data_IF_794123886631
#
_entry.id   IF_794123886631
#
_cell.length_a   1.000
_cell.length_b   1.000
_cell.length_c   1.000
_cell.angle_alpha   90.00
_cell.angle_beta   90.00
_cell.angle_gamma   90.00
#
_symmetry.space_group_name_H-M   'P 1'
#
loop_
_entity.id
_entity.type
_entity.pdbx_description
1 polymer ?
#
# COMPACT_ATOMS: atom_id res chain seq x y z
N UNK A 1 59.34 -19.74 -15.58
CA UNK A 1 58.83 -18.57 -16.14
C UNK A 1 57.96 -17.81 -14.83
N UNK A 2 58.49 -17.39 -14.27
CA UNK A 2 57.97 -16.80 -13.19
C UNK A 2 56.86 -15.09 -13.04
N UNK A 3 55.80 -15.46 -13.37
CA UNK A 3 54.76 -14.48 -13.76
C UNK A 3 54.95 -13.51 -12.25
N UNK A 4 55.68 -12.57 -12.39
CA UNK A 4 55.30 -11.48 -11.30
C UNK A 4 54.49 -10.40 -12.00
N UNK A 5 53.00 -11.03 -11.36
CA UNK A 5 51.64 -10.07 -10.82
C UNK A 5 51.99 -8.86 -10.10
N UNK A 6 52.54 -7.64 -10.20
CA UNK A 6 52.49 -6.53 -9.57
C UNK A 6 51.19 -6.93 -8.34
N UNK A 7 50.60 -6.38 -7.09
CA UNK A 7 50.38 -6.40 -6.72
C UNK A 7 48.52 -5.50 -7.04
N UNK A 8 47.63 -5.82 -7.54
CA UNK A 8 46.63 -4.63 -8.89
C UNK A 8 46.08 -3.91 -7.39
N UNK A 9 46.64 -2.70 -7.59
CA UNK A 9 46.00 -1.55 -6.92
C UNK A 9 44.68 -1.61 -6.88
N UNK A 10 44.26 -0.35 -5.67
CA UNK A 10 42.75 -0.66 -5.44
C UNK A 10 41.83 -0.21 -6.60
N UNK A 11 42.58 0.81 -7.03
CA UNK A 11 41.88 1.96 -8.14
C UNK A 11 41.88 0.46 -9.55
N UNK A 12 42.85 0.04 -10.13
CA UNK A 12 42.72 -1.07 -10.77
C UNK A 12 41.86 -2.14 -10.95
N UNK A 13 42.19 -2.62 -9.31
CA UNK A 13 40.72 -3.44 -9.32
C UNK A 13 39.40 -3.32 -9.38
N UNK A 14 39.13 -1.85 -8.72
CA UNK A 14 37.89 -1.24 -8.55
C UNK A 14 37.07 -0.98 -10.08
N UNK A 15 37.69 -0.34 -10.63
CA UNK A 15 37.79 -0.08 -12.09
C UNK A 15 37.59 -1.38 -13.47
N UNK A 16 38.41 -2.30 -12.94
CA UNK A 16 38.10 -3.48 -13.58
C UNK A 16 36.97 -4.67 -13.21
N UNK A 17 36.92 -4.50 -11.78
CA UNK A 17 35.32 -5.05 -11.51
C UNK A 17 34.29 -4.40 -11.64
N UNK A 18 34.08 -2.98 -11.80
CA UNK A 18 33.22 -1.79 -12.05
C UNK A 18 32.78 -2.13 -14.14
N UNK A 19 33.60 -2.29 -14.26
CA UNK A 19 33.27 -2.67 -15.87
C UNK A 19 33.40 -4.29 -16.58
N UNK A 20 33.54 -5.27 -15.12
CA UNK A 20 32.94 -6.61 -15.86
C UNK A 20 31.76 -7.16 -14.77
N UNK A 21 31.21 -6.33 -14.00
CA UNK A 21 29.93 -6.56 -13.34
C UNK A 21 28.99 -5.31 -13.24
N UNK A 22 28.05 -5.77 -13.33
CA UNK A 22 27.07 -4.78 -13.04
C UNK A 22 26.81 -4.13 -11.73
N UNK A 23 26.39 -3.38 -11.87
CA UNK A 23 26.65 -2.75 -9.89
C UNK A 23 27.73 -2.52 -9.35
N UNK A 24 28.50 -3.46 -9.56
CA UNK A 24 29.58 -3.98 -8.37
C UNK A 24 29.73 -2.48 -7.73
N UNK A 25 30.19 -1.32 -8.19
CA UNK A 25 30.24 -0.43 -7.33
C UNK A 25 29.12 -0.13 -6.55
N UNK A 26 28.26 -0.06 -6.19
CA UNK A 26 27.16 0.50 -5.50
C UNK A 26 27.51 -1.02 -4.44
N UNK A 27 27.22 -2.10 -4.85
CA UNK A 27 27.34 -3.36 -4.31
C UNK A 27 28.58 -3.34 -3.11
N UNK A 28 29.30 -2.83 -3.51
CA UNK A 28 30.90 -2.73 -3.21
C UNK A 28 30.89 -1.89 -1.83
N UNK A 29 30.18 -0.34 -2.23
CA UNK A 29 29.64 0.61 -0.91
C UNK A 29 29.13 -0.16 0.29
N UNK A 30 27.75 -0.46 -0.12
CA UNK A 30 26.38 -1.57 0.54
C UNK A 30 27.89 -2.44 1.43
N UNK A 31 28.59 -3.59 0.80
CA UNK A 31 29.45 -4.52 1.42
C UNK A 31 30.37 -3.30 2.43
N UNK A 32 30.89 -2.73 2.21
CA UNK A 32 31.81 -1.80 3.06
C UNK A 32 31.23 -1.42 4.36
N UNK A 33 30.10 -0.72 4.11
CA UNK A 33 29.45 0.03 5.23
C UNK A 33 28.87 -1.10 6.20
N UNK A 34 28.43 -2.16 5.76
CA UNK A 34 27.97 -3.35 6.42
C UNK A 34 28.53 -4.09 7.16
N UNK A 35 30.01 -4.29 6.59
CA UNK A 35 31.46 -4.67 7.53
C UNK A 35 31.65 -3.80 8.21
N UNK A 36 31.67 -2.56 7.80
CA UNK A 36 32.40 -1.41 8.96
C UNK A 36 31.56 -1.55 10.33
N UNK A 37 30.29 -1.89 9.76
CA UNK A 37 29.23 -1.88 11.28
C UNK A 37 29.16 -3.70 11.77
N UNK A 38 30.12 -4.10 11.70
CA UNK A 38 30.52 -5.70 12.39
C UNK A 38 29.77 -6.98 11.41
N UNK A 39 28.94 -6.85 10.44
CA UNK A 39 28.22 -7.96 10.00
C UNK A 39 28.98 -8.63 9.15
N UNK A 40 28.85 -10.02 9.30
CA UNK A 40 29.35 -10.93 8.23
C UNK A 40 28.54 -11.32 6.85
N UNK A 41 28.97 -11.66 5.89
CA UNK A 41 28.12 -10.97 4.51
C UNK A 41 28.36 -12.19 3.78
N UNK A 42 27.39 -12.68 3.28
CA UNK A 42 27.90 -13.93 2.22
C UNK A 42 26.92 -13.31 0.72
N UNK A 43 27.48 -13.97 -0.31
CA UNK A 43 27.05 -13.60 -1.92
C UNK A 43 25.55 -14.44 -1.89
N UNK A 44 24.41 -13.50 -2.11
CA UNK A 44 23.20 -14.71 -1.84
C UNK A 44 22.83 -15.57 -3.24
N UNK A 45 23.75 -16.59 -3.25
CA UNK A 45 24.10 -17.53 -4.44
C UNK A 45 24.64 -18.25 -4.18
N UNK A 46 24.63 -19.64 -4.86
CA UNK A 46 25.33 -21.10 -4.75
C UNK A 46 26.73 -20.40 -5.20
N UNK A 47 27.98 -21.34 -4.65
CA UNK A 47 28.02 -21.75 -3.50
C UNK A 47 28.10 -21.13 -1.90
N UNK A 48 27.89 -20.11 -1.73
CA UNK A 48 28.26 -19.46 -0.63
C UNK A 48 26.93 -19.37 0.33
N UNK A 49 27.48 -19.66 1.67
CA UNK A 49 26.92 -19.95 2.76
C UNK A 49 25.26 -18.93 3.23
N UNK A 50 24.18 -19.70 2.97
CA UNK A 50 22.63 -18.49 3.49
C UNK A 50 22.49 -18.40 1.95
N UNK A 51 23.07 -18.47 0.80
CA UNK A 51 22.70 -17.88 -0.87
C UNK A 51 21.16 -18.90 -0.98
N UNK A 52 20.88 -19.82 -0.55
CA UNK A 52 19.72 -20.78 -1.17
C UNK A 52 18.59 -20.03 0.63
N UNK A 53 19.06 -19.62 1.18
CA UNK A 53 17.95 -19.05 1.84
C UNK A 53 17.39 -17.49 1.47
N UNK A 54 18.13 -16.93 0.91
CA UNK A 54 17.54 -15.67 0.27
C UNK A 54 16.20 -15.78 -0.79
N UNK A 55 15.33 -14.70 0.23
CA UNK A 55 14.30 -14.21 -0.62
C UNK A 55 13.71 -13.91 -2.00
N UNK A 56 14.76 -14.59 -3.29
CA UNK A 56 14.84 -14.65 -4.75
C UNK A 56 15.90 -13.90 -5.42
N UNK A 57 15.97 -14.38 -6.64
CA UNK A 57 17.08 -13.82 -7.36
C UNK A 57 17.98 -12.46 -7.42
N UNK A 58 16.82 -11.50 -6.94
CA UNK A 58 17.13 -10.35 -6.76
C UNK A 58 17.84 -9.89 -5.43
N UNK A 59 18.30 -10.84 -4.48
CA UNK A 59 19.11 -10.47 -3.00
C UNK A 59 20.60 -10.48 -3.79
N UNK A 60 20.98 -9.47 -3.46
CA UNK A 60 22.96 -9.52 -3.29
C UNK A 60 24.06 -10.26 -2.41
N UNK A 61 23.16 -9.90 -1.41
CA UNK A 61 24.09 -9.76 -0.16
C UNK A 61 22.80 -10.79 1.05
N UNK A 62 23.37 -11.91 1.93
CA UNK A 62 22.67 -12.21 2.73
C UNK A 62 23.85 -11.39 4.46
N UNK A 63 22.94 -10.91 5.23
CA UNK A 63 23.99 -10.61 6.16
C UNK A 63 22.74 -11.40 7.61
N UNK A 64 23.90 -11.54 8.73
CA UNK A 64 23.68 -12.73 9.85
C UNK A 64 23.86 -11.75 10.67
N UNK A 65 22.71 -12.62 11.88
CA UNK A 65 22.84 -11.96 13.28
C UNK A 65 24.31 -11.10 13.90
N UNK A 66 24.16 -10.24 14.83
CA UNK A 66 25.73 -10.25 15.11
C UNK A 66 26.40 -10.88 15.87
N UNK A 67 27.52 -11.05 15.29
CA UNK A 67 28.38 -12.68 16.16
C UNK A 67 28.28 -13.54 16.03
N UNK A 68 27.04 -13.76 15.09
CA UNK A 68 26.89 -15.30 13.98
C UNK A 68 27.87 -15.12 12.94
N UNK A 69 28.18 -16.27 12.45
CA UNK A 69 28.72 -16.30 11.38
C UNK A 69 28.11 -17.50 10.07
N UNK A 70 28.57 -17.68 8.90
CA UNK A 70 27.51 -18.07 7.56
C UNK A 70 27.38 -19.59 8.09
N UNK A 71 28.22 -20.44 9.03
CA UNK A 71 27.92 -21.80 9.74
C UNK A 71 27.31 -21.97 10.74
N UNK A 72 27.06 -20.43 11.47
CA UNK A 72 26.67 -20.94 13.01
C UNK A 72 25.07 -19.85 12.74
N UNK A 73 24.91 -18.91 12.01
CA UNK A 73 24.03 -18.28 11.92
C UNK A 73 23.10 -17.89 10.96
N UNK A 74 21.63 -17.22 11.89
CA UNK A 74 20.25 -17.07 10.64
C UNK A 74 20.40 -15.91 9.99
N UNK A 75 20.56 -16.06 9.03
CA UNK A 75 20.19 -14.45 8.11
C UNK A 75 19.45 -13.73 8.79
N UNK A 76 19.77 -12.49 9.04
CA UNK A 76 18.90 -11.41 9.38
C UNK A 76 18.71 -10.32 8.63
N UNK A 77 19.24 -9.98 7.65
CA UNK A 77 19.00 -9.36 6.82
C UNK A 77 19.53 -9.86 4.56
N UNK A 78 18.37 -10.17 4.49
CA UNK A 78 18.75 -10.44 2.75
C UNK A 78 18.30 -9.05 2.22
N UNK A 79 19.58 -8.71 1.90
CA UNK A 79 19.64 -7.24 0.94
C UNK A 79 19.85 -7.49 -0.45
N UNK A 80 19.17 -6.58 -0.77
CA UNK A 80 18.41 -6.16 -2.16
C UNK A 80 19.95 -4.55 -2.47
N UNK A 81 20.70 -4.82 -3.14
CA UNK A 81 21.08 -3.24 -3.47
C UNK A 81 20.80 -2.46 -4.47
N UNK A 82 20.17 -1.19 -5.08
CA UNK A 82 19.27 -0.68 -5.47
C UNK A 82 20.41 0.58 -5.63
N UNK A 83 20.47 1.28 -6.79
CA UNK A 83 21.14 2.48 -6.91
C UNK A 83 19.55 3.62 -6.84
N UNK A 84 20.14 4.40 -6.38
CA UNK A 84 18.99 5.52 -7.04
C UNK A 84 18.04 5.62 -7.70
N UNK A 85 18.36 5.72 -9.24
CA UNK A 85 17.86 5.55 -10.70
C UNK A 85 17.14 4.36 -10.98
N UNK A 86 17.39 3.33 -10.30
CA UNK A 86 16.62 1.88 -10.59
C UNK A 86 15.20 1.58 -10.17
N UNK A 87 15.18 1.19 -10.84
CA UNK A 87 13.51 0.49 -10.67
C UNK A 87 13.37 -1.04 -9.69
N UNK A 88 12.51 -1.05 -8.43
CA UNK A 88 12.73 -1.89 -7.68
C UNK A 88 10.98 -2.28 -8.29
N UNK A 89 10.62 -3.51 -8.27
CA UNK A 89 9.43 -4.17 -8.25
C UNK A 89 8.89 -4.80 -7.00
N UNK A 90 7.28 -4.05 -7.08
CA UNK A 90 6.71 -4.24 -5.54
C UNK A 90 6.46 -5.49 -5.12
N UNK A 91 6.22 -6.84 -6.63
CA UNK A 91 5.96 -7.66 -5.98
C UNK A 91 7.05 -8.72 -5.92
N UNK A 92 7.21 -9.63 -4.50
CA UNK A 92 7.85 -10.18 -3.85
C UNK A 92 9.02 -9.31 -3.05
N UNK A 93 8.95 -8.38 -3.11
CA UNK A 93 9.47 -7.23 -1.98
C UNK A 93 9.87 -8.04 -0.71
N UNK A 94 8.53 -8.08 -0.03
CA UNK A 94 8.54 -8.87 1.26
C UNK A 94 9.58 -9.78 1.71
N UNK A 95 10.03 -9.31 3.11
CA UNK A 95 11.35 -10.26 3.45
C UNK A 95 12.65 -10.16 3.16
N UNK A 96 12.52 -8.23 1.96
CA UNK A 96 13.72 -8.19 1.71
C UNK A 96 14.01 -6.88 2.71
N UNK A 97 15.39 -6.47 2.57
CA UNK A 97 16.75 -5.34 3.13
C UNK A 97 16.54 -4.51 2.01
N UNK A 98 16.25 -3.31 1.60
CA UNK A 98 16.27 -2.47 0.42
C UNK A 98 17.77 -1.78 1.11
N UNK A 99 18.69 -1.84 0.21
CA UNK A 99 20.06 -0.93 0.67
C UNK A 99 19.81 0.02 -0.34
N UNK A 100 19.41 1.59 -0.51
CA UNK A 100 19.13 2.08 -1.43
C UNK A 100 20.83 3.20 -1.28
N UNK A 101 21.45 3.16 -2.82
CA UNK A 101 22.66 3.87 -2.76
C UNK A 101 22.49 5.17 -3.60
N UNK A 102 22.79 6.27 -2.98
CA UNK A 102 22.30 7.59 -4.38
C UNK A 102 23.25 8.02 -4.64
N UNK A 103 23.41 9.42 -5.30
CA UNK A 103 24.48 9.79 -5.55
C UNK A 103 26.07 9.99 -5.39
N UNK A 104 25.43 10.39 -4.22
CA UNK A 104 27.07 11.18 -3.36
C UNK A 104 27.42 9.33 -2.69
N UNK A 105 26.88 8.32 -2.89
CA UNK A 105 27.61 7.19 -2.18
C UNK A 105 26.80 6.80 -1.02
N UNK A 106 25.95 7.99 -0.37
CA UNK A 106 25.11 7.84 0.58
C UNK A 106 24.13 6.36 0.51
N UNK A 107 24.23 5.72 1.62
CA UNK A 107 23.47 4.50 1.63
C UNK A 107 22.04 4.93 3.12
N UNK A 108 20.77 4.70 2.23
CA UNK A 108 19.69 4.78 2.97
C UNK A 108 19.16 3.04 3.27
N UNK A 109 18.59 2.50 4.40
CA UNK A 109 18.49 0.94 4.47
C UNK A 109 16.61 1.17 4.90
N UNK A 110 16.10 0.13 3.83
CA UNK A 110 14.64 0.01 4.30
C UNK A 110 14.33 -1.39 4.74
N UNK A 111 13.74 -1.74 5.45
CA UNK A 111 12.84 -3.12 5.94
C UNK A 111 11.68 -3.34 4.95
N UNK A 112 11.31 -4.30 4.22
CA UNK A 112 10.14 -4.79 3.64
C UNK A 112 9.09 -5.84 4.11
N UNK A 113 8.36 -5.19 4.60
CA UNK A 113 7.41 -6.64 5.15
C UNK A 113 6.30 -6.84 4.46
N UNK A 114 5.92 -8.20 4.50
CA UNK A 114 4.25 -8.18 4.13
C UNK A 114 3.64 -9.13 5.97
N UNK A 115 2.66 -8.67 5.74
CA UNK A 115 1.83 -8.65 6.77
C UNK A 115 0.11 -8.33 6.60
N UNK A 116 -0.79 -8.74 6.82
CA UNK A 116 -2.09 -7.91 7.01
C UNK A 116 -2.06 -6.86 7.89
N UNK A 117 -3.31 -6.30 7.99
CA UNK A 117 -3.58 -4.74 8.72
C UNK A 117 -4.78 -5.42 9.71
N UNK A 118 -4.31 -5.66 11.01
CA UNK A 118 -5.44 -6.24 11.80
C UNK A 118 -5.93 -5.11 12.98
N UNK A 119 -7.42 -4.82 12.42
CA UNK A 119 -8.03 -3.86 13.85
C UNK A 119 -8.89 -4.50 14.97
N UNK A 120 -8.91 -3.93 15.45
CA UNK A 120 -10.60 -4.62 16.67
C UNK A 120 -11.42 -3.44 17.03
N UNK A 121 -11.70 -2.73 16.32
CA UNK A 121 -12.93 -1.71 15.70
C UNK A 121 -14.17 -2.47 15.38
N UNK A 122 -14.74 -2.79 16.49
CA UNK A 122 -15.93 -3.22 16.75
C UNK A 122 -17.49 -2.26 16.86
N UNK A 123 -17.61 -2.28 15.61
CA UNK A 123 -18.85 -1.49 15.18
C UNK A 123 -19.16 -2.00 13.89
N UNK A 124 -21.10 -2.06 13.99
CA UNK A 124 -21.83 -2.56 12.87
C UNK A 124 -22.44 -0.99 12.41
N UNK A 125 -22.83 -0.92 11.32
CA UNK A 125 -23.32 0.36 10.89
C UNK A 125 -24.70 0.09 10.72
N UNK A 126 -25.62 1.23 10.75
CA UNK A 126 -27.16 1.49 10.66
C UNK A 126 -27.42 0.18 8.94
N UNK A 127 -28.72 -0.18 9.52
CA UNK A 127 -29.86 -1.18 8.15
C UNK A 127 -30.04 0.17 7.11
N UNK A 128 -30.36 1.02 7.54
CA UNK A 128 -31.68 2.11 6.72
C UNK A 128 -31.12 3.45 6.54
N UNK A 129 -30.00 3.40 6.32
CA UNK A 129 -29.17 4.64 5.86
C UNK A 129 -30.04 5.00 4.51
N UNK A 130 -30.26 6.33 4.30
CA UNK A 130 -30.58 7.21 2.91
C UNK A 130 -29.86 8.17 2.22
N UNK A 131 -29.17 8.38 0.90
CA UNK A 131 -28.63 9.01 0.94
C UNK A 131 -28.69 9.62 -0.78
N UNK A 132 -28.42 10.89 -0.86
CA UNK A 132 -28.53 11.63 -1.89
C UNK A 132 -26.57 11.28 -2.58
N UNK A 133 -26.77 11.04 -4.08
CA UNK A 133 -25.09 10.90 -5.00
C UNK A 133 -25.61 12.43 -5.84
N UNK A 134 -24.12 13.10 -5.11
CA UNK A 134 -23.89 14.40 -5.81
C UNK A 134 -22.76 13.88 -6.93
N UNK A 135 -22.05 14.85 -7.26
CA UNK A 135 -20.63 14.86 -8.00
C UNK A 135 -19.71 13.96 -7.67
N UNK A 136 -19.36 14.00 -6.44
CA UNK A 136 -18.00 13.64 -5.73
C UNK A 136 -18.33 12.78 -4.39
N UNK A 137 -19.60 12.51 -4.21
CA UNK A 137 -19.92 12.09 -2.18
C UNK A 137 -21.36 11.72 -2.08
N UNK A 138 -21.76 11.05 -1.27
CA UNK A 138 -23.28 10.92 -1.12
C UNK A 138 -23.21 12.08 0.19
N UNK A 139 -24.47 12.67 0.26
CA UNK A 139 -25.14 12.99 1.46
C UNK A 139 -26.10 12.38 1.99
N UNK A 140 -26.00 11.42 3.29
CA UNK A 140 -27.14 11.16 4.37
C UNK A 140 -27.49 12.07 5.08
N UNK A 141 -28.92 12.68 4.85
CA UNK A 141 -29.37 13.89 5.57
C UNK A 141 -30.12 12.64 6.55
N UNK A 142 -30.30 13.44 7.85
CA UNK A 142 -30.48 12.84 9.41
C UNK A 142 -30.01 11.21 9.66
N UNK A 143 -28.57 11.82 9.31
CA UNK A 143 -27.82 10.69 9.90
C UNK A 143 -27.20 10.30 10.96
N UNK A 144 -27.83 9.51 11.79
CA UNK A 144 -27.90 8.22 13.05
C UNK A 144 -25.86 8.69 13.96
N UNK A 145 -26.07 9.74 14.85
CA UNK A 145 -24.70 10.24 15.36
C UNK A 145 -23.73 8.70 15.82
N UNK A 146 -24.08 7.96 16.00
CA UNK A 146 -23.29 6.47 16.14
C UNK A 146 -22.40 6.69 14.63
N UNK A 147 -23.03 6.58 13.56
CA UNK A 147 -22.48 6.49 12.15
C UNK A 147 -21.02 7.01 12.26
N UNK A 148 -20.83 8.24 12.48
CA UNK A 148 -19.41 9.02 12.82
C UNK A 148 -19.12 9.15 13.75
N UNK A 149 -19.36 9.14 15.01
CA UNK A 149 -19.23 9.02 16.78
C UNK A 149 -18.05 7.60 16.71
N UNK A 150 -19.05 6.06 16.38
CA UNK A 150 -18.26 4.73 16.98
C UNK A 150 -17.80 4.41 15.27
N UNK A 151 -18.44 4.55 14.29
CA UNK A 151 -18.60 3.78 13.05
C UNK A 151 -17.26 4.69 11.75
N UNK A 152 -17.09 6.05 12.37
CA UNK A 152 -16.02 6.74 11.71
C UNK A 152 -16.37 7.11 9.91
N UNK A 153 -17.77 6.76 9.86
CA UNK A 153 -17.95 6.70 8.48
C UNK A 153 -18.09 8.49 8.18
N UNK A 154 -17.98 8.87 7.03
CA UNK A 154 -18.53 10.22 6.37
C UNK A 154 -17.41 11.41 7.05
N UNK A 155 -17.88 12.82 7.44
CA UNK A 155 -17.92 13.51 7.87
C UNK A 155 -18.90 14.27 7.83
N UNK A 156 -19.55 15.61 9.44
CA UNK A 156 -20.34 16.46 9.33
C UNK A 156 -19.89 17.42 7.98
N UNK A 157 -21.57 17.73 7.39
CA UNK A 157 -21.56 18.70 5.81
C UNK A 157 -21.42 20.10 6.75
N UNK A 158 -20.68 20.83 6.64
CA UNK A 158 -20.03 22.41 7.02
C UNK A 158 -20.66 22.87 5.91
N UNK A 159 -21.38 24.21 6.92
CA UNK A 159 -21.73 25.20 6.29
C UNK A 159 -21.26 26.29 6.50
N UNK A 160 -21.75 27.77 5.66
CA UNK A 160 -20.96 28.77 5.48
C UNK A 160 -21.03 29.61 7.16
N UNK A 161 -21.82 28.98 7.91
CA UNK A 161 -21.72 29.56 9.59
C UNK A 161 -21.86 28.55 10.49
N UNK A 162 -22.39 27.72 10.22
CA UNK A 162 -22.22 26.23 11.54
C UNK A 162 -22.59 25.00 10.27
N UNK A 163 -22.75 23.90 10.71
CA UNK A 163 -23.02 22.51 10.31
C UNK A 163 -23.97 22.39 10.02
N UNK A 164 -24.51 21.52 9.46
CA UNK A 164 -25.93 21.52 8.92
C UNK A 164 -26.30 19.94 9.93
N UNK A 165 -27.16 20.05 10.57
CA UNK A 165 -27.27 19.08 11.77
C UNK A 165 -27.90 18.27 11.20
N UNK A 166 -27.22 16.81 11.64
CA UNK A 166 -27.94 15.48 11.13
C UNK A 166 -27.13 15.48 9.71
N UNK A 167 -26.58 16.32 9.12
CA UNK A 167 -26.20 15.94 7.44
C UNK A 167 -24.59 15.14 7.50
N UNK A 168 -24.42 14.26 6.86
CA UNK A 168 -22.99 13.65 6.85
C UNK A 168 -22.80 13.41 5.07
N UNK A 169 -21.65 13.69 5.24
CA UNK A 169 -21.40 13.83 4.07
C UNK A 169 -20.40 12.27 3.63
N UNK A 170 -20.84 11.32 2.83
CA UNK A 170 -19.59 10.00 2.77
C UNK A 170 -18.86 10.54 1.07
N UNK A 171 -17.44 10.15 1.22
CA UNK A 171 -17.17 9.22 0.64
C UNK A 171 -17.52 8.60 -0.73
N UNK A 172 -17.21 8.76 -2.19
CA UNK A 172 -17.60 7.47 -3.00
C UNK A 172 -17.10 6.30 -2.58
N UNK A 173 -16.03 6.13 -1.99
CA UNK A 173 -15.61 4.82 -1.59
C UNK A 173 -16.44 4.22 0.09
N UNK A 174 -16.74 5.33 0.73
CA UNK A 174 -17.61 5.05 2.07
C UNK A 174 -18.80 4.51 1.78
N UNK A 175 -19.45 5.56 0.41
CA UNK A 175 -20.56 4.89 0.02
C UNK A 175 -21.31 3.95 -0.53
N UNK A 176 -19.67 3.29 -1.55
CA UNK A 176 -19.96 1.92 -1.90
C UNK A 176 -20.03 0.96 -1.39
N UNK A 177 -18.67 0.83 -0.46
CA UNK A 177 -19.10 -0.05 0.70
C UNK A 177 -20.36 0.29 1.56
N UNK A 178 -20.71 0.90 1.93
CA UNK A 178 -21.66 0.74 2.80
C UNK A 178 -23.05 0.02 2.00
N UNK A 179 -23.25 0.59 0.72
CA UNK A 179 -24.21 0.41 -0.30
C UNK A 179 -24.30 -1.36 -1.07
N UNK A 180 -22.98 -1.58 -1.23
CA UNK A 180 -22.49 -2.97 -1.37
C UNK A 180 -23.01 -4.14 -0.01
N UNK A 181 -23.17 -3.68 1.57
CA UNK A 181 -23.46 -4.25 2.55
C UNK A 181 -25.02 -4.20 2.63
N UNK A 182 -25.63 -3.65 1.99
CA UNK A 182 -27.40 -3.09 1.74
C UNK A 182 -27.71 -2.60 2.99
N UNK A 183 -26.96 -1.17 3.08
CA UNK A 183 -27.13 -0.47 4.41
C UNK A 183 -27.21 0.95 3.80
N UNK A 184 -26.88 1.17 2.96
CA UNK A 184 -26.75 2.15 1.86
C UNK A 184 -28.21 2.34 0.91
N UNK A 185 -29.17 3.49 0.72
CA UNK A 185 -29.80 3.40 0.05
C UNK A 185 -29.40 4.64 -0.59
N UNK A 186 -29.58 4.51 -2.39
CA UNK A 186 -29.08 6.38 -2.84
C UNK A 186 -30.60 6.51 -3.75
N UNK A 187 -31.27 7.73 -3.20
CA UNK A 187 -32.57 8.03 -4.07
C UNK A 187 -32.49 8.72 -5.13
N UNK A 188 -31.37 9.51 -5.34
CA UNK A 188 -31.54 10.53 -7.04
C UNK A 188 -29.80 10.94 -6.63
N UNK A 189 -29.61 11.05 -8.42
CA UNK A 189 -28.28 11.79 -8.87
C UNK A 189 -28.77 12.91 -8.88
N UNK A 190 -27.47 13.83 -9.20
CA UNK A 190 -28.20 15.35 -9.66
C UNK A 190 -27.97 15.42 -11.06
N UNK A 191 -27.13 14.48 -11.67
CA UNK A 191 -27.27 14.49 -12.65
C UNK A 191 -28.34 13.50 -13.69
N UNK A 192 -29.06 12.90 -13.08
CA UNK A 192 -30.17 12.25 -13.69
C UNK A 192 -31.55 12.73 -12.67
N UNK A 193 -31.81 13.61 -13.08
CA UNK A 193 -33.60 13.63 -12.53
C UNK A 193 -34.79 13.28 -12.66
N UNK A 194 -34.76 11.76 -13.47
CA UNK A 194 -35.68 11.04 -14.51
C UNK A 194 -35.79 9.49 -13.73
N UNK A 195 -34.25 9.00 -13.50
CA UNK A 195 -33.97 7.56 -12.48
C UNK A 195 -34.76 7.43 -11.09
N UNK A 196 -36.06 7.64 -11.34
CA UNK A 196 -36.98 7.29 -9.88
C UNK A 196 -37.46 6.16 -10.12
N UNK A 197 -36.68 5.13 -10.09
CA UNK A 197 -37.11 3.38 -10.10
C UNK A 197 -37.34 3.38 -8.74
N UNK A 198 -38.55 3.43 -8.14
CA UNK A 198 -39.93 2.76 -6.99
C UNK A 198 -39.16 1.59 -6.91
N UNK A 199 -37.87 0.71 -7.09
CA UNK A 199 -37.59 -0.95 -7.11
C UNK A 199 -36.74 -0.94 -7.07
N UNK A 200 -35.42 0.22 -6.74
CA UNK A 200 -34.05 0.06 -6.98
C UNK A 200 -33.65 -0.73 -5.49
N UNK A 201 -32.28 -1.85 -5.76
CA UNK A 201 -32.23 -2.79 -5.32
C UNK A 201 -30.91 -2.41 -4.24
N UNK A 202 -30.28 -2.59 -3.65
CA UNK A 202 -29.51 -2.36 -2.94
C UNK A 202 -28.52 -2.52 -4.37
N UNK A 203 -28.11 -3.36 -4.56
CA UNK A 203 -26.83 -3.81 -5.52
C UNK A 203 -27.16 -2.85 -6.77
N UNK A 204 -28.30 -2.25 -6.86
CA UNK A 204 -28.38 -1.17 -7.93
C UNK A 204 -28.10 -0.03 -7.26
N UNK A 205 -27.96 0.29 -5.73
CA UNK A 205 -27.66 1.45 -5.51
C UNK A 205 -25.68 1.68 -4.86
N UNK A 206 -25.05 0.16 -5.40
CA UNK A 206 -23.66 0.03 -5.10
C UNK A 206 -23.43 0.58 -6.42
N UNK A 207 -24.18 -0.36 -7.15
CA UNK A 207 -23.38 -0.20 -8.84
C UNK A 207 -23.75 1.29 -9.86
N UNK A 208 -24.50 2.25 -8.99
CA UNK A 208 -24.85 3.66 -9.27
C UNK A 208 -23.57 4.35 -8.80
N UNK A 209 -23.36 4.33 -7.02
CA UNK A 209 -22.32 4.64 -6.58
C UNK A 209 -20.73 4.09 -7.06
N UNK A 210 -20.42 3.26 -7.65
CA UNK A 210 -19.16 2.68 -8.46
C UNK A 210 -19.36 3.51 -10.01
N UNK A 211 -20.12 3.28 -10.46
CA UNK A 211 -20.25 4.02 -11.79
C UNK A 211 -19.90 5.54 -11.76
N UNK A 212 -19.96 6.03 -10.47
CA UNK A 212 -19.62 7.35 -10.22
C UNK A 212 -18.42 7.68 -9.82
N UNK A 213 -17.70 6.91 -8.98
CA UNK A 213 -16.63 6.63 -8.60
C UNK A 213 -15.33 6.97 -9.59
N UNK A 214 -15.86 5.54 -10.66
CA UNK A 214 -15.18 5.61 -11.92
C UNK A 214 -15.18 6.84 -12.64
N UNK A 215 -16.14 7.25 -12.98
CA UNK A 215 -16.42 8.78 -13.81
C UNK A 215 -15.47 9.65 -13.38
N UNK A 216 -15.17 9.87 -11.43
CA UNK A 216 -14.27 10.63 -10.70
C UNK A 216 -13.00 10.41 -11.04
N UNK A 217 -12.76 8.74 -10.51
CA UNK A 217 -11.54 8.55 -9.90
C UNK A 217 -10.70 7.61 -11.46
N UNK A 218 -11.17 7.48 -12.14
CA UNK A 218 -10.92 6.17 -13.13
C UNK A 218 -10.96 4.83 -12.58
N UNK A 219 -9.53 4.33 -13.31
CA UNK A 219 -9.97 2.99 -12.63
C UNK A 219 -8.85 2.73 -10.90
N UNK A 220 -8.28 3.54 -10.94
CA UNK A 220 -7.97 4.07 -9.38
C UNK A 220 -9.03 3.96 -8.38
N UNK A 221 -10.16 3.81 -8.57
CA UNK A 221 -11.59 4.03 -7.21
C UNK A 221 -11.89 2.65 -7.29
N UNK A 222 -11.78 1.77 -8.11
CA UNK A 222 -11.50 0.54 -7.58
C UNK A 222 -10.84 0.04 -7.18
N UNK A 223 -9.29 -0.06 -7.41
CA UNK A 223 -8.67 -0.54 -6.44
C UNK A 223 -8.59 0.18 -5.25
N UNK A 224 -8.99 1.54 -4.94
CA UNK A 224 -9.41 1.96 -3.63
C UNK A 224 -10.28 1.27 -3.30
N UNK A 225 -11.36 0.91 -3.61
CA UNK A 225 -12.62 0.47 -2.68
C UNK A 225 -12.27 -0.94 -2.53
N UNK A 226 -11.42 -1.84 -3.16
CA UNK A 226 -11.10 -2.97 -2.72
C UNK A 226 -10.24 -2.67 -1.69
N UNK A 227 -9.32 -2.22 -1.58
CA UNK A 227 -8.34 -1.85 -0.12
C UNK A 227 -9.07 -1.53 0.25
N UNK A 228 -10.11 -0.53 0.61
CA UNK A 228 -10.99 0.09 1.82
C UNK A 228 -11.69 -0.63 2.35
N UNK A 229 -12.73 -2.06 1.06
CA UNK A 229 -13.04 -3.06 2.36
C UNK A 229 -12.40 -4.20 2.48
N UNK A 230 -11.23 -4.26 2.48
CA UNK A 230 -10.50 -5.43 2.80
C UNK A 230 -10.01 -4.64 4.07
N UNK A 231 -9.84 -3.60 3.99
CA UNK A 231 -9.71 -2.89 5.55
C UNK A 231 -10.47 -2.82 6.98
N UNK A 232 -11.65 -2.61 6.02
CA UNK A 232 -13.28 -2.59 7.15
C UNK A 232 -13.48 -4.05 7.45
N UNK A 233 -13.08 -4.94 6.69
CA UNK A 233 -13.29 -6.42 6.71
C UNK A 233 -12.07 -6.95 7.77
N UNK A 234 -11.38 -6.02 7.84
CA UNK A 234 -10.16 -6.63 8.75
C UNK A 234 -9.83 -5.74 9.95
N UNK A 235 -11.39 -5.19 10.74
CA UNK A 235 -11.77 -4.47 11.69
C UNK A 235 -10.95 -2.82 11.71
N UNK A 236 -10.18 -2.76 11.14
CA UNK A 236 -9.38 -1.57 10.77
C UNK A 236 -10.38 -0.47 10.43
N UNK A 237 -10.52 1.08 10.57
CA UNK A 237 -10.97 2.15 10.13
C UNK A 237 -9.70 3.14 8.77
N UNK A 238 -10.30 2.59 7.72
CA UNK A 238 -9.88 3.69 6.69
C UNK A 238 -10.73 5.04 6.66
N UNK A 239 -9.52 6.05 6.88
CA UNK A 239 -10.55 7.60 6.53
C UNK A 239 -9.15 8.30 5.15
N UNK A 240 -9.52 9.09 4.86
CA UNK A 240 -8.44 9.86 4.24
C UNK A 240 -7.59 9.91 4.10
N UNK A 241 -6.32 9.58 3.16
CA UNK A 241 -5.00 9.56 3.66
C UNK A 241 -4.60 11.24 2.68
N UNK A 242 -5.61 12.00 2.22
CA UNK A 242 -4.93 13.29 1.64
C UNK A 242 -3.80 14.18 1.79
N UNK A 243 -3.90 14.52 3.28
CA UNK A 243 -2.92 15.54 4.12
C UNK A 243 -2.31 14.83 4.15
N UNK A 244 -1.88 13.57 3.80
CA UNK A 244 -0.39 13.13 3.74
C UNK A 244 0.04 12.18 2.06
N UNK A 245 -0.68 12.86 1.46
CA UNK A 245 -0.37 12.55 0.26
C UNK A 245 -0.91 10.91 -0.25
N UNK A 246 -1.19 9.98 0.72
CA UNK A 246 -1.65 8.59 0.52
C UNK A 246 -3.53 8.35 0.34
N UNK A 247 -3.86 7.53 0.34
CA UNK A 247 -5.04 7.22 -0.05
C UNK A 247 -5.95 7.24 1.32
N UNK A 248 -5.75 5.95 1.81
CA UNK A 248 -5.73 5.76 3.66
C UNK A 248 -4.77 6.21 3.98
N UNK A 249 -5.32 6.76 5.50
CA UNK A 249 -4.76 6.56 6.96
C UNK A 249 -5.81 5.49 7.76
N UNK A 250 -5.22 4.89 9.01
CA UNK A 250 -5.91 3.52 9.35
C UNK A 250 -5.84 4.05 10.88
N UNK A 251 -6.82 3.23 11.70
CA UNK A 251 -7.17 3.78 13.07
C UNK A 251 -7.51 1.88 13.00
N UNK A 252 -6.39 1.30 13.90
CA UNK A 252 -6.32 -0.14 14.24
C UNK A 252 -7.52 -0.45 15.73
N UNK A 253 -7.63 0.54 16.40
CA UNK A 253 -8.76 0.37 17.46
C UNK A 253 -9.06 1.84 17.92
N UNK A 254 -10.48 1.83 18.07
CA UNK A 254 -10.86 2.80 18.24
C UNK A 254 -12.31 2.58 18.57
N UNK A 255 -12.47 3.92 19.94
CA UNK A 255 -14.38 3.72 20.49
C UNK A 255 -14.89 4.40 20.30
N UNK A 256 -14.48 5.70 19.76
CA UNK A 256 -15.13 7.02 19.41
C UNK A 256 -14.57 8.16 18.77
N UNK A 257 -15.00 9.08 18.26
CA UNK A 257 -14.31 10.26 17.57
C UNK A 257 -13.67 11.08 18.51
N UNK A 258 -14.28 11.39 19.77
CA UNK A 258 -13.55 12.22 20.67
C UNK A 258 -12.38 11.60 21.35
N UNK A 259 -12.24 10.38 21.10
CA UNK A 259 -10.99 9.67 21.83
C UNK A 259 -10.11 9.30 20.76
N UNK A 260 -9.99 9.40 19.55
CA UNK A 260 -9.29 9.01 18.53
C UNK A 260 -8.01 9.25 18.61
N UNK A 261 -7.46 7.90 18.59
CA UNK A 261 -6.02 7.94 18.54
C UNK A 261 -4.85 8.21 17.37
N UNK A 262 -3.47 8.32 17.42
CA UNK A 262 -3.32 8.87 16.51
C UNK A 262 -2.90 7.09 15.27
N UNK A 263 -3.74 7.48 14.03
CA UNK A 263 -4.01 6.87 12.87
C UNK A 263 -2.09 5.92 12.96
N UNK A 264 -2.33 4.59 12.66
CA UNK A 264 -0.80 3.92 12.38
C UNK A 264 -0.52 4.09 11.22
N UNK A 265 -1.43 3.14 10.57
CA UNK A 265 -0.41 3.36 8.46
C UNK A 265 -0.56 4.80 7.71
N UNK A 266 0.08 4.93 6.82
CA UNK A 266 -0.21 5.46 5.65
C UNK A 266 -0.19 4.53 4.87
N UNK A 267 -1.84 4.08 3.84
CA UNK A 267 -2.04 3.45 2.86
C UNK A 267 -1.73 4.12 1.57
N UNK A 268 -0.74 3.58 0.71
CA UNK A 268 -1.28 3.78 -0.50
C UNK A 268 -1.63 2.71 -1.56
N UNK A 269 -2.59 2.94 -2.98
CA UNK A 269 -2.99 1.08 -3.44
C UNK A 269 -2.22 1.62 -4.85
N UNK A 270 -1.42 0.77 -5.25
CA UNK A 270 -0.93 0.33 -6.27
C UNK A 270 -1.27 -1.25 -7.40
N UNK A 271 -0.73 -0.94 -8.25
CA UNK A 271 -1.51 -2.28 -8.95
C UNK A 271 -0.13 -3.56 -8.74
N UNK A 272 -0.33 -4.96 -9.05
CA UNK A 272 0.85 -5.39 -8.25
C UNK A 272 2.01 -5.32 -8.96
N UNK A 273 2.19 -5.10 -10.21
CA UNK A 273 2.78 -4.99 -11.16
C UNK A 273 3.81 -3.50 -10.68
N UNK A 274 3.43 -3.34 -9.79
CA UNK A 274 4.25 -1.64 -9.23
C UNK A 274 5.54 -1.55 -9.54
N UNK A 275 6.33 -0.63 -9.87
CA UNK A 275 7.92 -0.27 -9.65
C UNK A 275 7.70 0.95 -8.88
N UNK A 276 8.46 0.92 -8.06
CA UNK A 276 8.92 2.23 -7.28
C UNK A 276 10.08 2.16 -7.84
N UNK A 277 10.52 4.10 -7.66
CA UNK A 277 11.41 4.48 -7.75
C UNK A 277 11.82 4.71 -6.23
N UNK A 278 13.18 4.50 -6.27
CA UNK A 278 14.17 4.76 -4.86
C UNK A 278 13.58 5.99 -4.10
N UNK A 279 13.81 7.20 -4.84
CA UNK A 279 13.16 8.85 -4.82
C UNK A 279 11.96 8.68 -4.33
N UNK A 280 11.30 8.34 -4.66
CA UNK A 280 9.92 8.45 -4.27
C UNK A 280 9.57 7.61 -3.20
N UNK A 281 10.09 6.20 -2.74
CA UNK A 281 10.09 5.23 -1.97
C UNK A 281 10.53 6.17 -0.69
N UNK A 282 11.57 6.67 -0.84
CA UNK A 282 12.33 7.58 0.03
C UNK A 282 11.50 8.61 0.45
N UNK A 283 10.44 9.20 -0.22
CA UNK A 283 9.72 10.23 0.29
C UNK A 283 8.01 10.09 1.11
N UNK A 284 8.30 8.91 0.44
CA UNK A 284 6.83 8.78 1.42
C UNK A 284 7.09 7.85 2.76
N UNK A 285 8.49 6.80 2.59
CA UNK A 285 8.83 6.28 4.08
C UNK A 285 9.40 7.68 4.85
N UNK A 286 9.76 8.44 4.27
CA UNK A 286 9.90 9.78 5.02
C UNK A 286 8.78 10.33 5.67
N UNK A 287 8.31 10.93 5.06
CA UNK A 287 6.43 11.61 5.16
C UNK A 287 6.39 10.74 6.31
N UNK A 288 5.77 9.68 6.12
CA UNK A 288 5.20 8.56 6.93
C UNK A 288 5.80 8.75 8.45
N UNK A 289 7.64 7.81 8.71
CA UNK A 289 7.92 8.41 9.91
C UNK A 289 8.35 10.17 10.49
N UNK A 290 8.15 10.80 9.45
CA UNK A 290 7.77 12.18 10.36
C UNK A 290 6.99 12.49 10.73
N UNK A 291 5.50 11.76 10.65
CA UNK A 291 4.21 12.16 11.42
C UNK A 291 4.21 10.76 12.15
N UNK A 292 4.89 9.73 12.29
CA UNK A 292 5.12 8.58 13.03
C UNK A 292 4.02 7.48 12.70
N UNK A 293 3.91 7.38 11.40
CA UNK A 293 3.07 6.00 11.01
C UNK A 293 4.12 5.36 10.73
N UNK A 294 3.61 4.14 9.83
CA UNK A 294 4.10 3.35 9.13
C UNK A 294 3.66 3.69 7.65
N UNK A 295 4.50 3.27 6.45
CA UNK A 295 4.14 3.24 5.17
C UNK A 295 3.34 1.94 4.52
N UNK A 296 2.54 1.94 4.08
CA UNK A 296 1.95 0.58 3.67
C UNK A 296 1.75 0.98 2.25
N UNK A 297 1.50 -0.16 1.38
CA UNK A 297 1.58 -0.48 -0.26
C UNK A 297 0.41 -1.24 -0.13
N UNK A 298 -1.12 -1.55 -0.60
CA UNK A 298 -1.93 -2.05 -0.93
C UNK A 298 -1.88 -2.44 -2.26
N UNK A 299 -1.43 -3.54 -2.75
CA UNK A 299 -1.11 -4.35 -4.22
C UNK A 299 -1.93 -5.29 -4.30
N UNK A 300 -3.02 -4.69 -5.58
CA UNK A 300 -4.12 -5.05 -5.95
C UNK A 300 -4.89 -5.28 -7.23
N UNK A 301 -5.00 -6.24 -8.17
CA UNK A 301 -5.35 -6.07 -9.24
C UNK A 301 -7.17 -5.59 -9.27
N UNK A 302 -7.26 -4.78 -10.18
CA UNK A 302 -9.01 -4.71 -10.41
C UNK A 302 -9.03 -4.41 -11.80
N UNK A 303 -10.13 -5.11 -12.51
CA UNK A 303 -10.08 -4.80 -13.86
C UNK A 303 -9.43 -5.92 -14.65
N UNK A 304 -9.58 -5.74 -15.88
CA UNK A 304 -9.15 -6.61 -17.08
C UNK A 304 -7.85 -7.55 -17.06
N UNK A 305 -7.11 -7.18 -15.90
CA UNK A 305 -6.04 -7.99 -15.91
C UNK A 305 -6.11 -8.88 -14.89
N UNK A 306 -7.27 -9.46 -15.07
CA UNK A 306 -7.57 -10.74 -14.75
C UNK A 306 -6.92 -11.43 -15.97
N UNK A 307 -6.41 -12.47 -16.23
CA UNK A 307 -6.10 -13.42 -17.47
C UNK A 307 -7.42 -13.85 -18.04
N UNK A 308 -8.50 -13.33 -18.28
CA UNK A 308 -9.87 -13.91 -19.28
C UNK A 308 -9.39 -14.66 -19.68
N UNK A 309 -9.91 -16.23 -19.09
CA UNK A 309 -9.86 -17.33 -19.99
C UNK A 309 -11.59 -17.19 -20.08
N UNK A 310 -11.66 -16.33 -21.70
CA UNK A 310 -13.27 -16.61 -22.44
C UNK A 310 -14.18 -16.09 -22.00
N UNK A 311 -14.43 -15.40 -22.45
CA UNK A 311 -16.05 -14.81 -23.49
C UNK A 311 -17.36 -14.40 -22.77
N UNK A 312 -17.62 -12.77 -23.44
CA UNK A 312 -18.81 -12.18 -23.52
C UNK A 312 -18.96 -11.14 -22.94
N UNK A 313 -19.18 -10.12 -23.97
CA UNK A 313 -19.63 -8.97 -23.23
C UNK A 313 -21.15 -8.70 -23.26
N UNK A 314 -21.93 -7.80 -22.44
CA UNK A 314 -22.97 -7.26 -22.18
C UNK A 314 -23.97 -8.00 -21.45
N UNK A 315 -23.46 -7.46 -20.00
CA UNK A 315 -24.42 -7.47 -18.62
C UNK A 315 -23.86 -7.30 -17.19
N UNK A 316 -22.37 -5.92 -17.61
CA UNK A 316 -21.45 -5.88 -16.46
C UNK A 316 -21.32 -5.25 -15.26
N UNK A 317 -22.47 -4.41 -15.24
CA UNK A 317 -22.25 -3.72 -14.20
C UNK A 317 -22.44 -3.95 -12.62
N UNK A 318 -23.16 -5.47 -12.93
CA UNK A 318 -23.42 -6.12 -11.84
C UNK A 318 -21.96 -7.14 -11.18
N UNK A 319 -21.70 -7.66 -12.38
CA UNK A 319 -20.68 -8.86 -12.06
C UNK A 319 -18.63 -8.07 -12.48
N UNK A 320 -19.19 -6.87 -12.57
CA UNK A 320 -17.57 -6.14 -12.06
C UNK A 320 -17.95 -5.35 -10.69
N UNK A 321 -18.75 -4.90 -10.23
CA UNK A 321 -18.54 -4.63 -8.97
C UNK A 321 -18.30 -6.02 -7.88
N UNK A 322 -19.41 -6.91 -8.14
CA UNK A 322 -18.61 -8.29 -7.66
C UNK A 322 -17.29 -8.40 -7.33
N UNK A 323 -16.45 -8.27 -8.89
CA UNK A 323 -15.56 -8.52 -9.19
C UNK A 323 -14.20 -7.73 -8.13
N UNK A 324 -14.39 -6.97 -7.95
CA UNK A 324 -14.06 -5.14 -7.31
C UNK A 324 -13.80 -5.66 -5.90
N UNK A 325 -15.16 -6.71 -4.81
CA UNK A 325 -15.03 -7.11 -3.79
C UNK A 325 -14.74 -8.45 -3.75
N UNK A 326 -13.45 -8.98 -4.42
CA UNK A 326 -13.46 -10.54 -4.14
C UNK A 326 -11.56 -10.18 -4.76
N UNK A 327 -11.50 -9.04 -5.26
CA UNK A 327 -10.16 -8.92 -5.36
C UNK A 327 -8.77 -8.81 -4.22
N UNK A 328 -8.34 -9.86 -4.61
CA UNK A 328 -6.88 -10.28 -3.28
C UNK A 328 -6.06 -8.76 -3.12
N UNK A 329 -5.54 -8.66 -1.86
CA UNK A 329 -4.85 -7.40 -1.59
C UNK A 329 -3.58 -8.27 -0.64
N UNK A 330 -2.57 -7.48 -1.06
CA UNK A 330 -1.48 -8.02 -1.24
C UNK A 330 -0.89 -6.64 -0.05
N UNK A 331 -0.35 -6.76 1.38
CA UNK A 331 0.13 -5.74 2.13
C UNK A 331 1.14 -5.80 2.46
N UNK A 332 2.33 -4.87 1.53
CA UNK A 332 3.78 -4.17 1.64
C UNK A 332 3.92 -3.08 2.79
N UNK A 333 4.19 -3.33 3.93
CA UNK A 333 5.20 -2.39 4.56
C UNK A 333 6.54 -2.17 3.97
N UNK A 334 6.78 -0.90 4.30
CA UNK A 334 8.79 -0.82 3.93
C UNK A 334 8.26 0.79 4.95
N UNK A 335 9.76 0.50 5.82
CA UNK A 335 10.02 1.36 7.31
C UNK A 335 11.63 1.70 7.15
N UNK A 336 12.08 2.57 7.55
CA UNK A 336 13.43 3.07 6.98
C UNK A 336 13.80 2.05 8.34
N UNK A 337 15.28 1.47 8.45
CA UNK A 337 16.06 -0.05 8.71
C UNK A 337 17.43 1.10 9.36
N UNK A 338 17.38 0.63 10.14
CA UNK A 338 19.41 0.97 10.46
C UNK A 338 19.59 -0.07 11.32
N UNK A 339 20.53 -1.05 10.66
CA UNK A 339 20.66 -2.25 10.19
C UNK A 339 21.38 -2.60 11.80
#
# INVERSE_FOLDING_TARGET
MCIRDSPVGFERFFVASAAAVDRFAVRFLVYSDLRDRGFYLSPAREPWPGGRDAPGDAVDFVAYERGETPDTGKVKYPIQVVGERESIAASGLAGRTLAVVDEESDITYFAAEGGAIEGSTDYEPPSDLSGVLLADRVVVWDAPADLHEHGFYGQPLTGRAADVEGALQLSLVEAASLAADGRLSVSASVDDAEAESADATPRDAAARVVARGRDVEGERFDRRLAAYERLRAADAVPKTGFKFGADFRTYLDVETVEDLPHSKHLVRVVEPDHRFSPRELSLDVRLAGGVRKEMVFALTAVGDDHPADGGSEASDGGARADAVLDADVEWLSIDRLTP
#
